data_IF_726045249944
#
_entry.id   IF_726045249944
#
_cell.length_a   1.000
_cell.length_b   1.000
_cell.length_c   1.000
_cell.angle_alpha   90.00
_cell.angle_beta   90.00
_cell.angle_gamma   90.00
#
_symmetry.space_group_name_H-M   'P 1'
#
loop_
_entity.id
_entity.type
_entity.pdbx_description
1 polymer ?
#
# COMPACT_ATOMS: atom_id res chain seq x y z
N UNK A 1 19.81 -15.56 -18.68
CA UNK A 1 19.98 -14.98 -16.85
C UNK A 1 21.16 -15.49 -16.35
N UNK A 2 21.71 -15.07 -15.11
CA UNK A 2 22.83 -15.54 -14.75
C UNK A 2 22.14 -16.83 -13.19
N UNK A 3 22.61 -17.57 -13.00
CA UNK A 3 22.51 -18.66 -12.02
C UNK A 3 23.03 -17.80 -10.74
N UNK A 4 22.67 -17.98 -9.97
CA UNK A 4 22.78 -17.40 -8.69
C UNK A 4 24.00 -18.02 -7.46
N UNK A 5 24.20 -19.44 -7.88
CA UNK A 5 24.79 -20.44 -7.56
C UNK A 5 26.66 -20.67 -7.77
N UNK A 6 26.43 -20.14 -9.17
CA UNK A 6 27.95 -20.38 -9.93
C UNK A 6 27.95 -19.30 -10.96
N UNK A 7 27.15 -18.19 -10.92
CA UNK A 7 26.97 -16.93 -11.76
C UNK A 7 27.08 -17.42 -13.14
N UNK A 8 26.93 -18.73 -13.76
CA UNK A 8 27.13 -18.83 -15.45
C UNK A 8 25.69 -18.34 -15.96
N UNK A 9 25.81 -17.85 -17.22
CA UNK A 9 25.07 -17.34 -18.16
C UNK A 9 24.05 -18.68 -18.81
N UNK A 10 22.93 -18.56 -18.78
CA UNK A 10 21.95 -19.45 -19.14
C UNK A 10 21.01 -18.63 -19.95
N UNK A 11 20.39 -19.48 -20.72
CA UNK A 11 18.91 -18.68 -21.86
C UNK A 11 18.26 -18.55 -20.44
N UNK A 12 17.55 -17.59 -21.22
CA UNK A 12 16.46 -16.54 -20.37
C UNK A 12 14.91 -17.46 -19.68
N UNK A 13 14.80 -19.05 -20.79
CA UNK A 13 14.07 -19.95 -19.83
C UNK A 13 14.36 -21.33 -19.28
N UNK A 14 15.85 -21.00 -19.17
CA UNK A 14 16.26 -22.93 -18.80
C UNK A 14 15.79 -22.86 -17.79
N UNK A 15 15.54 -23.90 -17.31
CA UNK A 15 14.77 -24.60 -15.74
C UNK A 15 16.04 -24.68 -15.09
N UNK A 16 16.90 -25.32 -15.33
CA UNK A 16 18.15 -25.80 -14.93
C UNK A 16 19.39 -25.08 -15.28
N UNK A 17 20.39 -24.31 -14.06
CA UNK A 17 21.66 -24.31 -14.80
C UNK A 17 22.14 -25.15 -15.60
N UNK A 18 22.72 -24.85 -16.85
CA UNK A 18 23.12 -25.70 -17.38
C UNK A 18 25.10 -26.30 -17.15
N UNK A 19 25.45 -25.54 -16.07
CA UNK A 19 26.48 -25.87 -15.25
C UNK A 19 26.00 -26.83 -13.85
N UNK A 20 25.63 -25.87 -13.13
CA UNK A 20 25.48 -26.50 -11.92
C UNK A 20 24.33 -26.97 -11.58
N UNK A 21 23.21 -26.96 -11.89
CA UNK A 21 22.65 -27.86 -12.19
C UNK A 21 21.06 -27.22 -11.30
N UNK A 22 21.27 -26.16 -11.04
CA UNK A 22 20.40 -25.28 -9.69
C UNK A 22 19.20 -25.17 -10.64
N UNK A 23 17.52 -25.20 -9.94
CA UNK A 23 16.61 -25.03 -10.71
C UNK A 23 16.72 -23.53 -10.47
N UNK A 24 16.37 -22.61 -12.03
CA UNK A 24 15.97 -21.26 -11.85
C UNK A 24 14.67 -21.09 -11.73
N UNK A 25 13.67 -22.07 -12.41
CA UNK A 25 12.25 -21.37 -12.65
C UNK A 25 11.49 -21.32 -11.45
N UNK A 26 11.63 -21.45 -10.23
CA UNK A 26 11.07 -21.25 -9.15
C UNK A 26 11.49 -19.81 -8.34
N UNK A 27 12.32 -19.26 -9.39
CA UNK A 27 12.68 -17.37 -9.03
C UNK A 27 11.97 -16.74 -10.17
N UNK A 28 11.59 -16.88 -11.35
CA UNK A 28 10.88 -16.16 -12.05
C UNK A 28 9.14 -16.44 -11.84
N UNK A 29 8.96 -17.44 -11.19
CA UNK A 29 7.36 -17.51 -11.44
C UNK A 29 6.81 -16.87 -10.35
N UNK A 30 7.83 -16.54 -8.67
CA UNK A 30 8.24 -16.05 -7.57
C UNK A 30 7.98 -14.78 -7.70
N UNK A 31 8.80 -14.07 -8.30
CA UNK A 31 9.23 -12.93 -8.42
C UNK A 31 7.32 -11.95 -9.20
N UNK A 32 7.71 -12.51 -10.78
CA UNK A 32 6.38 -12.49 -11.54
C UNK A 32 4.74 -12.13 -10.96
N UNK A 33 4.51 -13.54 -9.75
CA UNK A 33 3.65 -13.11 -9.51
C UNK A 33 3.26 -12.24 -8.08
N UNK A 34 4.56 -12.26 -6.98
CA UNK A 34 4.70 -11.64 -6.31
C UNK A 34 4.55 -10.02 -6.12
N UNK A 35 5.25 -9.39 -7.54
CA UNK A 35 5.30 -7.85 -8.59
C UNK A 35 3.37 -8.10 -8.72
N UNK A 36 3.02 -8.75 -9.62
CA UNK A 36 1.60 -8.62 -9.73
C UNK A 36 0.36 -8.26 -8.61
N UNK A 37 0.52 -8.96 -7.69
CA UNK A 37 -0.11 -9.41 -6.15
C UNK A 37 -0.08 -7.42 -5.34
N UNK A 38 1.19 -7.18 -5.51
CA UNK A 38 1.66 -6.29 -5.18
C UNK A 38 1.07 -4.73 -5.70
N UNK A 39 0.91 -5.08 -7.12
CA UNK A 39 0.57 -3.54 -7.94
C UNK A 39 -1.54 -3.93 -7.62
N UNK A 40 -1.76 -5.27 -7.82
CA UNK A 40 -3.34 -4.83 -7.19
C UNK A 40 -3.39 -4.55 -6.34
N UNK A 41 -2.62 -4.89 -5.05
CA UNK A 41 -2.75 -4.35 -4.02
C UNK A 41 -2.78 -2.28 -4.05
N UNK A 42 -1.78 -2.34 -4.52
CA UNK A 42 -1.65 -0.61 -4.40
C UNK A 42 -2.91 -0.01 -5.08
N UNK A 43 -2.97 -0.70 -6.00
CA UNK A 43 -4.48 -0.17 -7.46
C UNK A 43 -5.73 -0.22 -6.59
N UNK A 44 -5.84 -1.45 -5.67
CA UNK A 44 -7.70 -1.57 -4.77
C UNK A 44 -6.80 -0.17 -3.53
N UNK A 45 -5.33 0.39 -2.60
CA UNK A 45 -5.16 1.12 -2.19
C UNK A 45 -5.86 2.95 -2.48
N UNK A 46 -4.94 2.73 -3.83
CA UNK A 46 -5.43 3.96 -4.55
C UNK A 46 -7.17 4.41 -4.46
N UNK A 47 -7.86 3.11 -5.06
CA UNK A 47 -9.14 3.40 -5.90
C UNK A 47 -9.75 3.65 -3.91
N UNK A 48 -9.48 2.70 -3.34
CA UNK A 48 -10.27 3.28 -1.67
C UNK A 48 -10.00 4.46 -1.72
N UNK A 49 -8.96 4.96 -1.64
CA UNK A 49 -8.66 6.37 -1.45
C UNK A 49 -9.59 7.51 -1.79
N UNK A 50 -9.40 7.28 -3.46
CA UNK A 50 -10.71 8.38 -4.30
C UNK A 50 -11.97 7.97 -3.76
N UNK A 51 -12.55 6.79 -3.68
CA UNK A 51 -13.95 6.80 -2.95
C UNK A 51 -14.46 6.87 -2.06
N UNK A 52 -12.85 6.92 -0.98
CA UNK A 52 -13.63 7.84 0.09
C UNK A 52 -13.31 9.16 0.22
N UNK A 53 -12.75 9.57 -0.53
CA UNK A 53 -12.76 11.68 -0.49
C UNK A 53 -13.44 11.62 -0.95
N UNK A 54 -13.95 11.00 -2.17
CA UNK A 54 -15.65 11.39 -2.80
C UNK A 54 -16.79 11.15 -2.03
N UNK A 55 -16.69 10.36 -1.05
CA UNK A 55 -17.66 10.29 -0.10
C UNK A 55 -17.83 11.07 0.87
N UNK A 56 -16.77 11.03 1.56
CA UNK A 56 -16.10 12.39 1.92
C UNK A 56 -17.11 14.24 1.51
N UNK A 57 -16.97 13.80 0.38
CA UNK A 57 -16.94 15.32 0.09
C UNK A 57 -18.41 15.47 -0.36
N UNK A 58 -19.58 14.22 -0.98
CA UNK A 58 -20.72 14.28 -0.47
C UNK A 58 -21.41 14.27 0.78
N UNK A 59 -20.92 14.22 1.50
CA UNK A 59 -21.29 14.10 2.76
C UNK A 59 -21.34 15.31 3.53
N UNK A 60 -19.81 15.57 3.46
CA UNK A 60 -20.04 17.54 3.60
C UNK A 60 -20.44 18.28 2.92
N UNK A 61 -20.97 17.96 1.55
CA UNK A 61 -21.91 19.09 0.74
C UNK A 61 -23.42 18.76 0.63
N UNK A 62 -23.85 17.76 0.93
CA UNK A 62 -25.39 17.33 1.19
C UNK A 62 -26.30 16.81 2.15
N UNK A 63 -25.31 16.53 2.99
CA UNK A 63 -25.82 15.61 4.63
C UNK A 63 -25.43 17.08 5.64
N UNK A 64 -26.60 17.56 6.37
CA UNK A 64 -26.38 18.69 7.48
C UNK A 64 -26.34 17.78 8.72
N UNK A 65 -25.72 18.54 9.40
CA UNK A 65 -25.09 17.75 10.73
C UNK A 65 -24.55 16.80 10.68
N UNK A 66 -23.80 15.74 10.12
CA UNK A 66 -23.45 15.01 9.67
C UNK A 66 -22.41 14.08 10.81
N UNK A 67 -21.95 15.44 11.20
CA UNK A 67 -21.01 14.99 12.72
C UNK A 67 -21.91 14.47 13.64
N UNK A 68 -22.89 14.72 13.75
CA UNK A 68 -23.84 15.02 15.53
C UNK A 68 -24.55 13.79 15.16
N UNK A 69 -24.37 13.05 14.28
CA UNK A 69 -25.44 11.84 13.13
C UNK A 69 -24.40 10.52 13.86
N UNK A 70 -24.71 9.12 13.54
CA UNK A 70 -23.86 8.16 13.92
C UNK A 70 -22.72 7.85 12.96
N UNK A 71 -23.56 8.81 11.63
CA UNK A 71 -22.19 8.60 10.33
C UNK A 71 -20.99 9.23 11.08
N UNK A 72 -20.89 9.50 12.28
CA UNK A 72 -19.29 10.15 12.60
C UNK A 72 -18.41 8.88 12.74
N UNK A 73 -18.77 7.91 13.55
CA UNK A 73 -18.57 6.96 13.46
C UNK A 73 -17.66 5.99 12.85
N UNK A 74 -18.78 5.85 11.29
CA UNK A 74 -18.55 5.29 10.61
C UNK A 74 -17.56 6.01 9.83
N UNK A 75 -17.86 7.37 9.40
CA UNK A 75 -16.30 8.13 8.91
C UNK A 75 -14.54 7.67 9.82
N UNK A 76 -14.84 7.99 11.16
CA UNK A 76 -13.59 8.07 11.99
C UNK A 76 -13.04 6.42 12.03
N UNK A 77 -14.20 5.19 11.77
CA UNK A 77 -13.56 3.97 11.11
C UNK A 77 -13.09 3.72 9.81
N UNK A 78 -13.34 4.58 9.08
CA UNK A 78 -12.66 4.73 7.69
C UNK A 78 -11.70 5.34 7.38
N UNK A 79 -10.98 6.76 8.56
CA UNK A 79 -9.96 7.11 8.81
C UNK A 79 -9.07 6.66 9.40
N UNK A 80 -9.21 5.10 10.09
CA UNK A 80 -8.57 4.31 10.27
C UNK A 80 -7.75 3.66 9.26
N UNK A 81 -8.60 2.91 8.43
CA UNK A 81 -7.93 2.16 7.34
C UNK A 81 -7.28 3.56 6.10
N UNK A 82 -7.99 4.81 6.20
CA UNK A 82 -7.16 5.39 5.38
C UNK A 82 -5.85 5.77 6.22
N UNK A 83 -5.70 5.65 7.67
CA UNK A 83 -4.42 6.03 7.84
C UNK A 83 -3.64 4.59 7.62
N UNK A 84 -3.39 3.43 7.39
CA UNK A 84 -3.05 2.53 6.99
C UNK A 84 -2.54 2.66 5.69
N UNK A 85 -3.05 3.04 4.68
CA UNK A 85 -3.07 2.99 2.65
C UNK A 85 -1.24 3.82 2.95
N UNK A 86 -0.69 4.87 3.39
CA UNK A 86 -0.01 5.75 2.56
C UNK A 86 1.28 4.81 3.70
N UNK A 87 1.14 3.85 4.35
CA UNK A 87 2.39 2.93 4.89
C UNK A 87 2.34 1.46 4.10
N UNK A 88 1.47 1.71 3.16
CA UNK A 88 1.33 0.11 2.37
C UNK A 88 1.59 0.37 0.52
N UNK A 89 1.32 1.93 0.19
CA UNK A 89 1.68 2.44 -0.77
C UNK A 89 3.61 2.42 -0.41
N UNK A 90 3.92 3.00 0.87
CA UNK A 90 5.37 3.30 0.82
C UNK A 90 6.40 1.94 1.13
N UNK A 91 5.90 0.93 1.40
CA UNK A 91 6.20 -0.26 1.34
C UNK A 91 6.39 -1.33 -0.13
N UNK A 92 5.63 -0.13 -1.26
CA UNK A 92 5.74 -0.98 -2.19
C UNK A 92 6.82 -0.26 -3.26
N UNK A 93 7.40 0.68 -3.17
CA UNK A 93 8.59 1.45 -3.33
C UNK A 93 9.47 0.58 -3.73
N UNK A 94 9.80 -0.03 -4.47
CA UNK A 94 11.47 -0.62 -5.17
C UNK A 94 12.68 0.06 -4.84
N UNK A 95 12.43 1.37 -5.03
CA UNK A 95 13.88 2.30 -5.49
C UNK A 95 14.27 2.68 -4.31
N UNK A 96 15.50 2.38 -3.79
CA UNK A 96 16.22 2.07 -2.13
C UNK A 96 16.19 3.80 -1.97
N UNK A 97 16.31 4.27 -3.24
CA UNK A 97 16.65 6.24 -2.61
C UNK A 97 14.94 7.08 -2.10
N UNK A 98 14.30 6.60 -2.68
CA UNK A 98 12.76 6.87 -2.66
C UNK A 98 12.24 5.80 -1.29
N UNK A 99 12.20 5.24 -0.87
CA UNK A 99 11.74 4.36 -0.01
C UNK A 99 12.29 4.29 1.22
N UNK A 100 12.84 5.48 1.79
CA UNK A 100 13.33 5.92 3.27
C UNK A 100 12.51 7.06 3.25
N UNK A 101 12.28 7.84 2.38
CA UNK A 101 11.49 9.37 2.64
C UNK A 101 10.03 8.73 2.66
N UNK A 102 9.94 7.85 1.70
CA UNK A 102 8.37 7.76 1.48
C UNK A 102 7.65 6.79 2.92
N UNK A 103 8.74 5.96 3.12
CA UNK A 103 8.30 5.61 5.03
C UNK A 103 8.05 6.42 5.81
N UNK A 104 8.99 7.70 6.22
CA UNK A 104 8.89 8.56 7.02
C UNK A 104 7.78 9.58 6.85
N UNK A 105 7.53 9.83 5.67
CA UNK A 105 6.08 10.36 4.91
C UNK A 105 4.84 9.92 5.12
N UNK A 106 4.76 8.90 5.10
CA UNK A 106 3.69 7.71 5.51
C UNK A 106 3.52 7.73 6.60
N UNK A 107 4.66 7.70 7.42
CA UNK A 107 4.24 7.59 9.00
C UNK A 107 3.85 8.56 9.57
N UNK A 108 4.23 10.35 9.19
CA UNK A 108 4.15 11.47 10.10
C UNK A 108 2.18 11.54 9.24
N UNK A 109 1.97 11.23 8.28
CA UNK A 109 0.94 11.42 7.68
C UNK A 109 -0.82 10.56 8.32
N UNK A 110 0.01 8.93 8.54
CA UNK A 110 -0.21 8.16 9.51
C UNK A 110 -0.91 8.60 10.47
N UNK A 111 0.02 9.34 11.75
CA UNK A 111 0.32 9.81 12.91
C UNK A 111 -1.00 11.11 13.10
N UNK A 112 -0.85 11.75 11.51
CA UNK A 112 -1.77 12.95 11.44
C UNK A 112 -3.15 12.78 11.58
N UNK A 113 -3.16 11.59 11.01
CA UNK A 113 -4.93 11.51 10.87
C UNK A 113 -4.92 10.66 12.20
N UNK A 114 -4.34 10.12 12.35
CA UNK A 114 -5.10 9.07 13.90
C UNK A 114 -4.86 10.24 15.12
N UNK A 115 -4.02 11.47 15.32
CA UNK A 115 -4.09 12.62 15.66
C UNK A 115 -5.32 13.23 15.63
N UNK A 116 -6.28 13.58 14.41
CA UNK A 116 -6.89 14.00 13.78
C UNK A 116 -8.39 13.44 14.44
N UNK A 117 -8.31 12.28 14.34
CA UNK A 117 -9.38 11.28 14.42
C UNK A 117 -9.36 11.11 16.27
N UNK A 118 -8.72 11.00 17.02
CA UNK A 118 -8.61 11.11 18.51
C UNK A 118 -9.73 12.81 18.71
N UNK A 119 -8.90 13.72 18.27
CA UNK A 119 -9.68 14.94 18.63
C UNK A 119 -10.74 14.63 18.33
N UNK A 120 -11.40 14.93 17.34
CA UNK A 120 -12.77 14.50 16.57
C UNK A 120 -13.67 13.26 17.70
N UNK A 121 -12.81 12.49 18.30
CA UNK A 121 -13.35 11.23 19.56
C UNK A 121 -13.57 12.43 20.30
N UNK A 122 -13.01 12.88 21.29
CA UNK A 122 -12.86 13.66 22.32
C UNK A 122 -13.83 14.62 22.76
N UNK A 123 -13.98 15.45 21.29
CA UNK A 123 -15.12 16.46 21.19
C UNK A 123 -14.34 17.52 21.27
N UNK A 124 -12.87 17.64 20.80
CA UNK A 124 -12.25 18.85 21.18
C UNK A 124 -12.65 19.93 19.67
N UNK A 125 -13.23 19.90 18.78
CA UNK A 125 -13.63 20.87 18.02
C UNK A 125 -15.45 20.47 17.03
#
# INVERSE_FOLDING_TARGET
>A
MNCQKCKTENEQNALFCKNCGTNLYSKQVSNNSRNKTMDILVFISITYWFAMDFLNLIIRNFINNWYDSPFKYFQIGTNLIYAAIPVLIALSIRVKGLKIPAIIFAGLTSLYILYTNIERLIGSF
#
